data_IF_651489921464
#
_entry.id   IF_651489921464
#
_cell.length_a   1.000
_cell.length_b   1.000
_cell.length_c   1.000
_cell.angle_alpha   90.00
_cell.angle_beta   90.00
_cell.angle_gamma   90.00
#
_symmetry.space_group_name_H-M   'P 1'
#
loop_
_entity.id
_entity.type
_entity.pdbx_description
1 polymer ?
#
# COMPACT_ATOMS: atom_id res chain seq x y z
N UNK A 1 16.69 26.82 7.56
CA UNK A 1 16.60 25.36 7.35
C UNK A 1 15.18 25.14 6.97
N UNK A 2 14.81 25.94 5.96
CA UNK A 2 13.38 25.73 5.60
C UNK A 2 12.78 25.38 3.85
N UNK A 3 14.22 25.71 3.49
CA UNK A 3 13.62 25.31 2.04
C UNK A 3 14.60 24.81 1.16
N UNK A 4 15.91 23.62 1.89
CA UNK A 4 16.67 22.77 1.13
C UNK A 4 16.22 21.25 1.31
N UNK A 5 14.92 21.18 1.46
CA UNK A 5 13.91 19.97 0.97
C UNK A 5 13.49 19.97 -0.16
N UNK A 6 12.55 21.20 -0.47
CA UNK A 6 12.19 21.58 -2.04
C UNK A 6 13.53 21.61 -3.15
N UNK A 7 14.94 21.89 -2.67
CA UNK A 7 15.78 22.20 -3.64
C UNK A 7 16.49 20.83 -3.68
N UNK A 8 16.38 20.22 -2.85
CA UNK A 8 16.88 18.58 -3.07
C UNK A 8 15.79 17.65 -3.75
N UNK A 9 14.59 18.07 -3.33
CA UNK A 9 13.59 17.40 -4.08
C UNK A 9 13.15 17.71 -5.45
N UNK A 10 13.86 18.82 -6.23
CA UNK A 10 13.96 19.35 -7.31
C UNK A 10 15.15 19.20 -8.10
N UNK A 11 16.17 18.92 -7.32
CA UNK A 11 17.46 18.20 -7.53
C UNK A 11 17.08 16.85 -8.34
N UNK A 12 16.18 15.91 -7.52
CA UNK A 12 15.87 14.99 -7.66
C UNK A 12 15.12 14.53 -8.80
N UNK A 13 13.93 15.26 -9.18
CA UNK A 13 13.24 15.76 -10.63
C UNK A 13 14.23 15.77 -11.17
N UNK A 14 15.26 16.96 -11.49
CA UNK A 14 16.28 16.84 -12.41
C UNK A 14 16.94 15.82 -13.21
N UNK A 15 17.04 15.03 -12.32
CA UNK A 15 18.04 13.91 -12.75
C UNK A 15 17.14 13.07 -13.75
N UNK A 16 15.70 12.74 -13.30
CA UNK A 16 14.81 12.38 -14.16
C UNK A 16 14.85 12.31 -15.86
N UNK A 17 14.60 13.84 -15.90
CA UNK A 17 14.82 14.62 -17.03
C UNK A 17 15.77 14.08 -18.36
N UNK A 18 16.70 13.34 -18.19
CA UNK A 18 17.65 13.10 -18.76
C UNK A 18 18.03 11.55 -19.50
N UNK A 19 16.81 10.86 -19.98
CA UNK A 19 16.34 9.75 -20.77
C UNK A 19 15.77 9.88 -22.09
N UNK A 20 16.63 10.01 -23.17
CA UNK A 20 16.16 9.99 -24.62
C UNK A 20 15.54 8.35 -24.62
N UNK A 21 14.83 8.07 -23.69
CA UNK A 21 14.23 6.77 -24.18
C UNK A 21 12.90 7.11 -23.97
N UNK A 22 12.16 6.72 -25.30
CA UNK A 22 10.84 6.55 -25.69
C UNK A 22 9.91 5.78 -24.22
N UNK A 23 9.45 6.47 -23.00
CA UNK A 23 9.16 6.00 -21.81
C UNK A 23 8.05 4.70 -21.94
N UNK A 24 7.53 4.18 -21.98
CA UNK A 24 6.60 2.87 -21.58
C UNK A 24 6.03 2.61 -21.24
N UNK A 25 4.33 3.21 -21.29
CA UNK A 25 3.40 3.17 -20.54
C UNK A 25 2.55 1.83 -20.26
N UNK A 26 2.75 1.36 -19.15
CA UNK A 26 1.70 -0.24 -18.92
C UNK A 26 0.95 0.65 -18.19
N UNK A 27 -0.30 -0.40 -18.10
CA UNK A 27 -1.41 -0.11 -17.14
C UNK A 27 -2.43 -1.63 -17.04
N UNK A 28 -2.74 -1.68 -15.57
CA UNK A 28 -2.86 -3.11 -15.32
C UNK A 28 -3.66 -2.96 -14.59
N UNK A 29 -4.56 -4.25 -14.26
CA UNK A 29 -5.51 -4.59 -13.41
C UNK A 29 -4.86 -5.80 -12.61
N UNK A 30 -5.37 -5.87 -11.45
CA UNK A 30 -5.35 -7.17 -10.04
C UNK A 30 -5.75 -7.39 -9.60
N UNK A 31 -5.70 -8.15 -8.57
CA UNK A 31 -6.24 -9.05 -7.57
C UNK A 31 -5.29 -9.48 -6.16
N UNK A 32 -5.50 -9.35 -5.32
CA UNK A 32 -4.70 -9.49 -3.99
C UNK A 32 -5.14 -10.33 -2.94
N UNK A 33 -4.71 -11.40 -2.42
CA UNK A 33 -4.82 -11.54 -0.83
C UNK A 33 -3.91 -10.97 -0.08
N UNK A 34 -4.57 -10.27 0.90
CA UNK A 34 -3.95 -8.93 2.05
C UNK A 34 -4.18 -10.28 3.55
N UNK A 35 -2.40 -9.85 4.33
CA UNK A 35 -2.68 -10.16 5.61
C UNK A 35 -2.35 -8.35 6.14
N UNK A 36 -3.52 -7.77 7.32
CA UNK A 36 -3.22 -6.97 7.54
C UNK A 36 -3.25 -7.12 9.47
N UNK A 37 -2.24 -6.65 10.03
CA UNK A 37 -2.01 -6.51 11.41
C UNK A 37 -1.92 -4.70 11.98
N UNK A 38 -1.98 -4.76 13.15
CA UNK A 38 -1.44 -3.83 13.59
C UNK A 38 -0.43 -3.88 14.87
N UNK A 39 0.32 -2.55 14.68
CA UNK A 39 1.33 -2.49 15.70
C UNK A 39 0.85 -1.40 16.65
N UNK A 40 1.11 -1.80 17.93
CA UNK A 40 0.76 -1.58 19.33
C UNK A 40 1.53 -1.36 20.34
N UNK A 41 1.50 -0.14 21.07
CA UNK A 41 2.70 -0.34 21.96
C UNK A 41 2.86 -0.82 23.58
N UNK A 42 1.65 -1.26 23.37
CA UNK A 42 1.51 -2.00 25.09
C UNK A 42 1.07 -3.41 25.61
N UNK A 43 1.75 -4.45 23.80
CA UNK A 43 1.27 -5.18 23.83
C UNK A 43 2.73 -6.57 22.90
N UNK A 44 3.44 -6.30 23.19
CA UNK A 44 4.64 -7.13 22.19
C UNK A 44 4.33 -8.92 22.21
N UNK A 45 3.32 -9.38 22.60
CA UNK A 45 3.51 -10.42 22.39
C UNK A 45 2.17 -11.04 21.91
N UNK A 46 1.12 -10.64 21.41
CA UNK A 46 -0.02 -10.33 20.51
C UNK A 46 0.12 -9.95 19.07
N UNK A 47 -0.12 -11.18 18.38
CA UNK A 47 -0.21 -10.53 16.64
C UNK A 47 -1.53 -10.72 16.22
N UNK A 48 -2.38 -9.62 16.26
CA UNK A 48 -3.73 -9.94 15.88
C UNK A 48 -3.78 -9.84 14.43
N UNK A 49 -4.31 -10.92 13.33
CA UNK A 49 -4.32 -10.72 11.93
C UNK A 49 -5.22 -10.63 11.36
N UNK A 50 -5.84 -10.22 9.89
CA UNK A 50 -6.94 -10.20 9.53
C UNK A 50 -6.70 -10.49 8.37
N UNK A 51 -7.32 -11.24 7.60
CA UNK A 51 -7.06 -11.67 6.34
C UNK A 51 -7.79 -11.50 4.92
N UNK A 52 -7.64 -10.85 4.08
CA UNK A 52 -8.82 -10.29 3.02
C UNK A 52 -8.25 -10.00 2.06
N UNK A 53 -8.71 -9.85 0.95
CA UNK A 53 -9.06 -9.56 -1.04
C UNK A 53 -8.48 -8.13 -0.82
N UNK A 54 -8.06 -7.76 -2.57
CA UNK A 54 -7.36 -6.78 -2.65
C UNK A 54 -7.94 -6.77 -4.25
N UNK A 55 -8.61 -5.63 -4.57
CA UNK A 55 -8.39 -5.14 -6.27
C UNK A 55 -7.49 -3.57 -6.66
N UNK A 56 -7.09 -3.39 -7.43
CA UNK A 56 -6.68 -2.91 -8.00
C UNK A 56 -6.18 -2.78 -9.30
N UNK A 57 -6.50 -1.02 -9.91
CA UNK A 57 -5.81 -0.70 -11.38
C UNK A 57 -4.45 -0.05 -11.02
N UNK A 58 -3.36 0.11 -12.18
CA UNK A 58 -2.58 0.15 -11.96
C UNK A 58 -1.85 0.90 -13.11
N UNK A 59 -0.98 2.28 -13.06
CA UNK A 59 -0.01 2.74 -14.19
C UNK A 59 1.55 2.68 -13.88
N UNK A 60 2.43 2.24 -15.09
CA UNK A 60 3.33 2.25 -14.52
C UNK A 60 4.41 2.12 -15.93
N UNK A 61 4.84 3.81 -15.39
CA UNK A 61 5.50 4.44 -16.57
C UNK A 61 7.72 4.27 -16.54
N UNK A 62 7.40 3.37 -17.47
CA UNK A 62 9.64 3.08 -17.92
C UNK A 62 9.72 4.06 -18.01
N UNK A 63 10.47 5.37 -17.50
CA UNK A 63 11.06 6.39 -18.23
C UNK A 63 12.92 5.89 -18.14
N UNK A 64 13.25 4.26 -17.74
CA UNK A 64 14.43 4.12 -18.47
C UNK A 64 14.60 2.43 -18.45
N UNK A 65 14.85 1.83 -18.95
CA UNK A 65 15.29 0.84 -19.18
C UNK A 65 15.44 -0.05 -18.02
N UNK A 66 15.79 0.21 -16.68
CA UNK A 66 15.93 -0.46 -14.89
C UNK A 66 14.74 0.34 -14.21
N UNK A 67 14.52 1.59 -14.73
CA UNK A 67 13.53 2.63 -13.75
C UNK A 67 11.91 2.26 -14.39
N UNK A 68 11.11 2.27 -13.43
CA UNK A 68 9.82 2.51 -13.44
C UNK A 68 9.00 3.31 -12.55
N UNK A 69 8.10 4.46 -12.81
CA UNK A 69 7.57 4.96 -11.54
C UNK A 69 5.64 4.67 -11.89
N UNK A 70 5.58 3.67 -10.88
CA UNK A 70 4.25 3.00 -10.44
C UNK A 70 3.20 3.65 -9.65
N UNK A 71 2.00 3.49 -10.19
CA UNK A 71 1.09 4.33 -8.69
C UNK A 71 -0.36 2.97 -9.43
N UNK A 72 -0.59 2.73 -8.40
CA UNK A 72 -2.35 2.27 -8.05
C UNK A 72 -3.49 3.05 -7.62
N UNK A 73 -4.35 2.75 -7.44
CA UNK A 73 -5.71 2.52 -7.02
C UNK A 73 -5.95 1.54 -6.56
N UNK A 74 -5.77 1.11 -5.30
CA UNK A 74 -6.55 -0.43 -4.92
C UNK A 74 -7.76 -0.18 -3.61
N UNK A 75 -8.44 -0.84 -3.61
CA UNK A 75 -9.56 -1.30 -3.09
C UNK A 75 -9.11 -2.48 -1.98
N UNK A 76 -8.90 -2.30 -1.03
CA UNK A 76 -8.27 -2.89 0.27
C UNK A 76 -8.91 -2.88 1.95
N UNK A 77 -8.92 -4.57 2.51
CA UNK A 77 -9.47 -4.41 3.64
C UNK A 77 -8.24 -4.52 4.63
N UNK A 78 -8.00 -3.73 5.48
CA UNK A 78 -7.06 -3.81 6.60
C UNK A 78 -7.92 -4.20 7.88
N UNK A 79 -6.98 -3.80 8.79
CA UNK A 79 -7.46 -4.12 10.60
C UNK A 79 -7.26 -5.55 10.96
N UNK A 80 -7.65 -6.17 11.89
CA UNK A 80 -7.23 -7.47 12.81
C UNK A 80 -8.42 -8.06 13.52
N UNK A 81 -8.03 -9.52 13.70
CA UNK A 81 -8.99 -10.09 14.19
C UNK A 81 -8.55 -10.86 15.62
N UNK A 82 -9.71 -10.66 16.32
CA UNK A 82 -9.23 -11.13 18.24
C UNK A 82 -8.97 -9.91 18.96
N UNK A 83 -8.85 -8.70 18.15
CA UNK A 83 -7.57 -7.81 19.01
C UNK A 83 -8.56 -6.71 19.88
N UNK A 84 -8.04 -5.86 20.06
CA UNK A 84 -8.55 -4.92 21.04
C UNK A 84 -9.45 -4.08 20.27
N UNK A 85 -10.27 -3.20 20.67
CA UNK A 85 -11.05 -2.02 20.24
C UNK A 85 -10.97 -0.92 21.12
N UNK A 86 -10.07 -0.33 21.32
CA UNK A 86 -10.29 1.19 21.75
C UNK A 86 -11.36 2.34 21.82
N UNK A 87 -11.82 2.65 22.95
CA UNK A 87 -12.86 3.71 22.98
C UNK A 87 -12.72 4.64 24.29
N UNK A 88 -12.90 5.63 24.17
CA UNK A 88 -12.99 6.89 25.13
C UNK A 88 -13.19 6.25 26.73
N UNK A 89 -11.71 6.06 27.62
CA UNK A 89 -12.07 5.21 28.70
C UNK A 89 -12.23 3.52 28.70
N UNK A 90 -11.53 3.00 28.16
CA UNK A 90 -11.51 1.41 27.90
C UNK A 90 -11.39 1.13 26.40
N UNK A 91 -10.78 -0.43 26.49
CA UNK A 91 -11.08 -1.64 25.51
C UNK A 91 -11.65 -2.37 25.38
N UNK A 92 -12.42 -3.25 24.46
CA UNK A 92 -12.59 -4.13 24.35
C UNK A 92 -12.03 -5.06 24.12
N UNK A 93 -11.38 -6.52 23.85
CA UNK A 93 -10.60 -7.12 23.66
C UNK A 93 -11.82 -8.57 22.65
N UNK A 94 -11.11 -8.95 22.08
CA UNK A 94 -11.59 -10.11 21.01
C UNK A 94 -12.04 -9.48 19.72
N UNK A 95 -12.29 -7.88 19.78
CA UNK A 95 -13.12 -7.57 18.37
C UNK A 95 -12.36 -7.79 17.18
N UNK A 96 -13.38 -8.39 16.05
CA UNK A 96 -12.88 -8.64 14.81
C UNK A 96 -13.07 -7.01 13.84
N UNK A 97 -12.21 -6.26 13.51
CA UNK A 97 -11.91 -5.24 13.08
C UNK A 97 -11.78 -4.88 11.94
N UNK A 98 -12.75 -4.72 10.58
CA UNK A 98 -12.18 -4.86 9.05
C UNK A 98 -12.48 -3.28 9.33
N UNK A 99 -11.15 -2.72 8.24
CA UNK A 99 -10.99 -1.80 7.58
C UNK A 99 -10.97 -1.40 6.31
N UNK A 100 -12.26 -0.92 5.68
CA UNK A 100 -12.00 -0.49 4.20
C UNK A 100 -11.71 0.25 3.68
N UNK A 101 -10.00 0.47 3.05
CA UNK A 101 -9.81 1.82 2.20
C UNK A 101 -9.72 1.91 0.40
N UNK A 102 -9.89 2.81 0.36
CA UNK A 102 -8.87 3.46 -1.33
C UNK A 102 -7.79 3.77 -0.91
N UNK A 103 -6.50 2.86 -1.09
CA UNK A 103 -5.56 3.31 -0.98
C UNK A 103 -4.43 3.74 -2.02
N UNK A 104 -3.70 4.80 -2.34
CA UNK A 104 -2.79 4.47 -3.60
C UNK A 104 -1.57 5.27 -3.55
N UNK A 105 -0.73 4.52 -3.81
CA UNK A 105 0.49 3.72 -3.13
C UNK A 105 1.52 5.06 -4.35
N UNK A 106 2.65 5.47 -4.46
CA UNK A 106 3.13 5.84 -5.44
C UNK A 106 4.73 5.30 -5.19
N UNK A 107 4.75 4.95 -5.92
CA UNK A 107 6.62 3.93 -5.85
C UNK A 107 7.38 3.97 -7.32
N UNK A 108 8.79 3.78 -6.81
CA UNK A 108 9.55 3.63 -7.85
C UNK A 108 10.03 2.24 -8.17
N UNK A 109 9.99 1.91 -9.12
CA UNK A 109 10.62 0.55 -9.44
C UNK A 109 11.89 0.55 -10.26
N UNK A 110 12.82 -0.53 -9.29
CA UNK A 110 13.96 -1.16 -9.76
C UNK A 110 13.95 -2.53 -10.80
N UNK A 111 14.13 -2.33 -11.85
CA UNK A 111 14.27 -3.65 -12.62
C UNK A 111 15.28 -4.48 -13.26
N UNK A 112 15.83 -5.68 -13.07
CA UNK A 112 16.88 -6.40 -12.50
C UNK A 112 16.41 -7.80 -12.91
N UNK A 113 17.35 -8.34 -13.42
CA UNK A 113 18.22 -9.22 -13.99
C UNK A 113 17.89 -9.96 -15.58
N UNK A 114 18.55 -10.39 -16.24
CA UNK A 114 18.51 -10.33 -17.63
C UNK A 114 17.76 -10.25 -18.48
N UNK A 115 16.54 -10.25 -17.92
CA UNK A 115 15.13 -10.26 -19.07
C UNK A 115 14.87 -9.00 -18.03
N UNK A 116 14.90 -8.54 -17.27
CA UNK A 116 14.65 -7.42 -16.22
C UNK A 116 13.03 -7.00 -16.25
N UNK A 117 12.30 -8.33 -16.25
CA UNK A 117 11.41 -8.60 -15.82
C UNK A 117 11.01 -9.04 -14.33
N UNK A 118 12.01 -9.08 -13.44
CA UNK A 118 12.01 -8.93 -12.03
C UNK A 118 11.78 -7.45 -11.39
N UNK A 119 11.65 -7.00 -10.40
CA UNK A 119 11.75 -5.92 -9.81
C UNK A 119 11.24 -5.62 -8.40
N UNK A 120 12.00 -4.78 -7.70
CA UNK A 120 12.00 -3.94 -6.30
C UNK A 120 11.01 -2.48 -6.55
N UNK A 121 10.04 -2.65 -5.74
CA UNK A 121 9.61 -1.35 -5.41
C UNK A 121 9.34 -0.54 -4.33
N UNK A 122 9.37 0.63 -3.86
CA UNK A 122 9.79 0.81 -3.25
C UNK A 122 9.15 2.34 -2.88
N UNK A 123 8.45 3.19 -2.23
CA UNK A 123 7.92 4.55 -2.27
C UNK A 123 6.88 4.77 -1.58
N UNK A 124 5.83 5.60 -1.27
CA UNK A 124 4.74 6.09 -0.42
C UNK A 124 3.41 5.24 -0.57
N UNK A 125 2.59 5.71 0.35
CA UNK A 125 0.92 5.38 0.15
C UNK A 125 0.45 6.73 0.55
N UNK A 126 -1.16 6.82 0.46
CA UNK A 126 -2.11 7.19 0.94
C UNK A 126 -3.36 6.30 0.67
N UNK A 127 -3.85 6.51 2.09
CA UNK A 127 -5.32 5.44 1.91
C UNK A 127 -6.16 6.27 2.81
N UNK A 128 -8.03 6.46 2.18
CA UNK A 128 -8.82 6.99 2.35
C UNK A 128 -9.87 5.85 3.02
N UNK A 129 -9.62 5.96 4.41
CA UNK A 129 -10.88 5.35 5.02
C UNK A 129 -12.85 5.54 4.35
N UNK A 130 -12.77 4.45 3.89
CA UNK A 130 -14.47 4.38 2.98
C UNK A 130 -15.88 3.95 4.06
N UNK A 131 -15.10 3.11 5.13
CA UNK A 131 -15.81 2.61 6.41
C UNK A 131 -15.10 1.63 6.97
N UNK A 132 -15.38 1.06 8.68
CA UNK A 132 -15.23 0.47 9.37
C UNK A 132 -16.15 -0.25 10.15
N UNK A 133 -16.03 -1.71 10.36
CA UNK A 133 -17.12 -2.29 11.11
C UNK A 133 -16.53 -3.39 12.20
N UNK A 134 -17.15 -3.63 13.03
CA UNK A 134 -17.10 -4.55 13.82
C UNK A 134 -17.62 -5.72 13.55
N UNK A 135 -16.60 -7.01 13.25
CA UNK A 135 -18.16 -8.08 12.37
C UNK A 135 -18.69 -9.05 13.05
N UNK A 136 -18.69 -9.30 14.36
CA UNK A 136 -19.02 -9.60 15.74
C UNK A 136 -20.52 -9.26 16.10
N UNK A 137 -20.20 -7.64 16.41
CA UNK A 137 -21.81 -7.33 16.61
C UNK A 137 -22.47 -6.54 15.08
N UNK A 138 -21.88 -6.88 13.83
CA UNK A 138 -22.08 -5.50 13.06
C UNK A 138 -22.62 -3.95 13.37
N UNK A 139 -21.48 -3.49 13.87
CA UNK A 139 -21.41 -2.26 14.33
C UNK A 139 -20.54 -1.76 13.51
N UNK A 140 -21.14 -0.38 12.72
CA UNK A 140 -20.55 0.82 11.92
C UNK A 140 -19.48 1.59 13.04
N UNK A 141 -18.38 1.39 12.67
CA UNK A 141 -17.46 1.84 13.71
C UNK A 141 -16.38 3.11 13.19
N UNK A 142 -16.61 3.20 11.97
CA UNK A 142 -16.16 4.64 11.22
C UNK A 142 -15.84 5.72 11.82
N UNK A 143 -16.37 6.18 12.48
CA UNK A 143 -16.17 7.48 13.34
C UNK A 143 -14.98 7.28 14.42
N UNK A 144 -14.90 6.55 14.96
CA UNK A 144 -13.68 5.92 15.96
C UNK A 144 -12.32 6.45 15.17
N UNK A 145 -12.34 5.73 13.56
CA UNK A 145 -10.94 6.40 12.98
C UNK A 145 -11.23 7.25 12.08
N UNK A 146 -9.43 7.41 11.90
CA UNK A 146 -8.82 8.50 11.08
C UNK A 146 -9.57 8.15 9.59
N UNK A 147 -9.64 9.17 8.80
CA UNK A 147 -10.18 9.01 7.33
C UNK A 147 -8.80 8.99 6.64
N UNK A 148 -7.65 9.13 7.52
CA UNK A 148 -6.71 9.10 6.24
C UNK A 148 -5.44 8.27 6.74
N UNK A 149 -4.96 7.07 6.58
CA UNK A 149 -3.80 6.64 6.62
C UNK A 149 -2.47 6.43 5.51
N UNK A 150 -1.39 7.10 5.87
CA UNK A 150 -0.23 6.80 5.21
C UNK A 150 0.97 6.22 5.74
N UNK A 151 1.86 6.12 4.34
CA UNK A 151 3.23 5.22 4.87
C UNK A 151 4.21 5.30 4.23
N UNK A 152 5.10 4.27 4.44
CA UNK A 152 5.80 3.67 3.48
C UNK A 152 5.25 2.60 2.79
N UNK A 153 5.66 2.05 1.31
CA UNK A 153 5.10 1.14 0.60
C UNK A 153 6.66 0.36 0.01
N UNK A 154 6.90 -1.22 0.13
CA UNK A 154 7.76 -1.96 -0.61
C UNK A 154 7.65 -2.82 -1.29
N UNK A 155 8.05 -3.59 -1.89
CA UNK A 155 7.89 -4.98 -2.32
C UNK A 155 8.67 -5.76 -3.41
N UNK A 156 8.40 -6.98 -3.80
CA UNK A 156 9.25 -6.89 -5.05
C UNK A 156 8.06 -8.28 -6.21
N UNK A 157 8.27 -8.36 -7.08
CA UNK A 157 7.17 -8.85 -8.37
C UNK A 157 8.11 -9.15 -9.33
N UNK A 158 7.26 -9.49 -10.36
CA UNK A 158 7.72 -10.36 -11.44
C UNK A 158 7.11 -10.22 -12.61
N UNK A 159 7.47 -9.76 -13.86
CA UNK A 159 6.15 -9.38 -15.01
C UNK A 159 6.99 -10.70 -16.02
N UNK A 160 6.05 -11.08 -16.39
CA UNK A 160 5.97 -12.60 -17.50
C UNK A 160 5.52 -11.79 -18.46
N UNK A 161 5.97 -11.73 -19.63
CA UNK A 161 5.56 -11.56 -20.63
C UNK A 161 5.16 -12.64 -21.42
N UNK A 162 4.06 -12.39 -21.55
CA UNK A 162 2.79 -13.45 -22.65
C UNK A 162 3.09 -13.04 -24.33
N UNK A 163 3.35 -11.77 -24.83
CA UNK A 163 3.58 -10.98 -25.73
C UNK A 163 4.18 -9.58 -25.48
N UNK A 164 4.22 -9.05 -26.82
CA UNK A 164 5.37 -7.50 -26.52
C UNK A 164 3.94 -6.75 -26.17
N UNK A 165 2.85 -6.98 -26.08
CA UNK A 165 2.09 -6.34 -25.46
C UNK A 165 1.15 -6.35 -24.15
N UNK A 166 0.98 -7.67 -23.12
CA UNK A 166 0.58 -8.14 -22.71
C UNK A 166 1.57 -9.09 -21.84
N UNK A 167 1.48 -8.87 -20.24
CA UNK A 167 2.29 -9.32 -19.28
C UNK A 167 1.48 -10.01 -18.49
N UNK A 168 1.52 -10.60 -17.68
CA UNK A 168 1.21 -11.45 -16.61
C UNK A 168 2.14 -10.62 -15.36
N UNK A 169 1.76 -9.89 -13.99
CA UNK A 169 2.81 -10.14 -13.19
C UNK A 169 2.48 -10.97 -11.43
N UNK A 170 3.01 -10.76 -11.00
CA UNK A 170 2.94 -11.20 -9.51
C UNK A 170 4.28 -10.53 -8.83
N UNK A 171 3.23 -9.78 -7.40
CA UNK A 171 3.74 -9.13 -6.52
C UNK A 171 3.48 -9.19 -5.02
N UNK A 172 4.27 -9.59 -4.52
CA UNK A 172 4.44 -9.19 -2.94
C UNK A 172 4.95 -8.10 -2.48
N UNK A 173 3.81 -7.46 -1.54
CA UNK A 173 4.00 -5.67 -1.01
C UNK A 173 3.62 -5.89 0.35
N UNK A 174 4.11 -4.72 1.00
CA UNK A 174 4.03 -4.55 2.11
C UNK A 174 3.85 -2.90 2.75
N UNK A 175 3.00 -2.40 2.80
CA UNK A 175 2.52 -1.57 4.07
C UNK A 175 2.68 -1.14 5.37
N UNK A 176 3.36 -0.01 5.90
CA UNK A 176 3.83 0.40 7.03
C UNK A 176 3.45 1.80 7.46
N UNK A 177 2.15 2.20 8.01
CA UNK A 177 1.26 3.58 8.27
C UNK A 177 2.20 3.99 9.26
N UNK A 178 2.31 5.28 8.79
CA UNK A 178 3.33 6.57 10.15
C UNK A 178 2.41 6.93 11.55
N UNK A 179 1.05 7.20 10.97
CA UNK A 179 0.07 7.48 11.48
C UNK A 179 -0.66 6.86 12.57
N UNK A 180 -1.52 7.09 13.17
CA UNK A 180 -1.96 6.33 14.42
C UNK A 180 -3.67 6.28 13.08
N UNK A 181 -3.94 5.01 13.16
CA UNK A 181 -5.42 4.65 12.76
C UNK A 181 -6.48 5.59 13.65
N UNK A 182 -6.68 5.63 15.03
CA UNK A 182 -7.64 6.29 15.71
C UNK A 182 -7.67 7.70 15.87
N UNK A 183 -8.55 8.23 15.81
CA UNK A 183 -9.04 9.97 15.66
C UNK A 183 -8.61 10.32 17.30
N UNK A 184 -9.13 9.33 18.45
CA UNK A 184 -8.13 10.12 19.70
C UNK A 184 -7.11 10.13 19.53
N UNK A 185 -6.55 11.28 20.52
CA UNK A 185 -5.16 11.24 20.69
C UNK A 185 -5.28 10.98 22.17
N UNK A 186 -6.01 10.58 22.75
CA UNK A 186 -6.31 9.69 24.32
C UNK A 186 -6.08 8.10 24.13
N UNK A 187 -6.23 7.61 22.62
CA UNK A 187 -5.59 6.28 22.62
C UNK A 187 -4.51 6.28 22.69
N UNK A 188 -3.89 4.98 23.01
CA UNK A 188 -2.75 4.48 22.14
C UNK A 188 -2.62 4.79 20.63
N UNK A 189 -0.73 4.89 20.35
CA UNK A 189 -0.83 4.73 18.79
C UNK A 189 -0.90 3.55 18.40
N UNK A 190 -1.95 3.25 17.64
CA UNK A 190 -2.43 2.08 17.01
C UNK A 190 -1.94 2.40 15.56
N UNK A 191 -1.39 1.39 14.54
CA UNK A 191 -0.77 1.77 13.15
C UNK A 191 -0.94 0.60 12.42
N UNK A 192 -1.52 0.63 11.21
CA UNK A 192 -2.18 -0.18 10.60
C UNK A 192 -0.35 -0.85 9.67
N UNK A 193 -0.79 -2.21 9.31
CA UNK A 193 0.44 -2.88 8.80
C UNK A 193 -0.23 -4.16 8.11
N UNK A 194 0.09 -3.76 6.37
CA UNK A 194 -0.33 -4.89 5.47
C UNK A 194 0.52 -5.46 4.50
N UNK A 195 0.49 -6.44 4.64
CA UNK A 195 1.56 -7.93 3.44
C UNK A 195 0.39 -8.15 2.34
N UNK A 196 0.87 -8.26 1.31
CA UNK A 196 -0.62 -8.70 0.09
C UNK A 196 0.88 -9.51 -1.25
N UNK A 197 0.06 -10.41 -1.54
CA UNK A 197 0.47 -11.38 -2.57
C UNK A 197 -1.05 -11.06 -3.75
N UNK A 198 -0.45 -10.32 -4.64
CA UNK A 198 -1.03 -9.92 -5.73
C UNK A 198 -0.50 -10.59 -7.18
N UNK A 199 -1.83 -10.66 -8.06
CA UNK A 199 -1.53 -11.13 -8.94
C UNK A 199 -2.29 -10.48 -10.02
N UNK A 200 -2.03 -10.09 -11.58
CA UNK A 200 -2.56 -9.21 -12.60
C UNK A 200 -1.99 -9.01 -13.94
N UNK A 201 -2.68 -8.40 -14.61
CA UNK A 201 -2.14 -8.13 -16.20
C UNK A 201 -1.83 -6.57 -16.26
N UNK A 202 -1.03 -6.72 -17.08
CA UNK A 202 -0.07 -5.60 -17.49
C UNK A 202 -0.39 -5.32 -19.10
N UNK A 203 -1.23 -3.94 -20.02
CA UNK A 203 -0.88 -3.86 -20.63
C UNK A 203 -0.19 -2.58 -21.39
N UNK A 204 0.77 -3.24 -22.48
CA UNK A 204 1.44 -1.58 -22.84
C UNK A 204 0.97 -0.76 -23.63
N UNK A 205 0.36 0.43 -23.93
CA UNK A 205 -0.53 1.39 -24.66
C UNK A 205 0.45 2.54 -25.14
N UNK A 206 1.56 2.47 -24.24
CA UNK A 206 2.30 3.72 -25.49
C UNK A 206 3.66 2.99 -25.67
#
# INVERSE_FOLDING_TARGET
>A
MRNYYIVFFLFLLSTISYSQVKGDLEVGIGIGYNMATINEPDDFNDVYSNNNKNFSVSADYNFSNRWSLKTKLIYDTKGWDQGPLYFRGGRLRGANVDLHYLTVPLMLNWHFGGKRNWYLNFGTYAGYLMAAGEKTSNADITEAFRKTDFGLTFGIGAKIPVTKYFKIYIEYDFQNSFNSIYKDSTIPEVRNIRSAINVGVNFLVL
#
